data_IF_082151453243
#
_entry.id   IF_082151453243
#
_cell.length_a   1.000
_cell.length_b   1.000
_cell.length_c   1.000
_cell.angle_alpha   90.00
_cell.angle_beta   90.00
_cell.angle_gamma   90.00
#
_symmetry.space_group_name_H-M   'P 1'
#
loop_
_entity.id
_entity.type
_entity.pdbx_description
1 polymer ?
#
# COMPACT_ATOMS: atom_id res chain seq x y z
N UNK A 1 5.23 5.98 -3.31
CA UNK A 1 4.18 6.86 -4.02
C UNK A 1 3.29 6.54 -3.00
N UNK A 2 2.11 7.93 -3.12
CA UNK A 2 1.00 8.47 -2.13
C UNK A 2 1.59 8.50 -0.80
N UNK A 3 2.63 9.13 0.00
CA UNK A 3 2.94 8.84 0.64
C UNK A 3 2.32 9.28 1.80
N UNK A 4 0.57 10.22 1.82
CA UNK A 4 -0.69 10.59 2.24
C UNK A 4 -0.21 11.58 3.28
N UNK A 5 -0.04 10.83 4.50
CA UNK A 5 0.53 12.40 5.42
C UNK A 5 1.96 11.77 6.58
N UNK A 6 3.01 10.71 5.43
CA UNK A 6 4.34 10.61 5.74
C UNK A 6 4.13 9.45 7.31
N UNK A 7 2.71 9.14 7.85
CA UNK A 7 2.67 8.14 8.57
C UNK A 7 3.88 7.07 8.42
N UNK A 8 3.92 6.58 7.52
CA UNK A 8 5.05 5.24 7.42
C UNK A 8 5.94 5.55 7.42
N UNK A 9 6.44 6.72 6.43
CA UNK A 9 7.77 7.27 6.31
C UNK A 9 8.33 8.14 7.65
N UNK A 10 7.44 8.09 8.77
CA UNK A 10 7.85 8.68 10.06
C UNK A 10 8.16 7.43 10.96
N UNK A 11 7.26 6.59 10.71
CA UNK A 11 7.62 5.28 11.97
C UNK A 11 8.95 4.43 11.10
N UNK A 12 8.88 4.18 10.07
CA UNK A 12 10.56 3.62 9.27
C UNK A 12 11.42 4.24 8.58
N UNK A 13 11.86 5.47 8.92
CA UNK A 13 12.49 6.20 8.21
C UNK A 13 13.59 5.47 9.17
N UNK A 14 15.14 5.40 8.30
CA UNK A 14 16.05 5.14 8.70
C UNK A 14 17.38 6.11 8.01
N UNK A 15 18.42 6.09 8.96
CA UNK A 15 19.12 7.46 8.48
C UNK A 15 20.03 7.33 7.55
N UNK A 16 20.32 5.80 7.21
CA UNK A 16 20.82 5.03 6.39
C UNK A 16 20.69 4.99 4.68
N UNK A 17 19.31 5.63 4.79
CA UNK A 17 18.69 5.76 3.55
C UNK A 17 18.90 7.16 3.09
N UNK A 18 19.62 7.18 1.99
CA UNK A 18 20.70 8.35 1.32
C UNK A 18 19.47 9.32 1.07
N UNK A 19 18.80 9.20 -0.45
CA UNK A 19 17.71 9.36 -0.84
C UNK A 19 16.06 9.04 -0.82
N UNK A 20 15.41 9.88 -0.52
CA UNK A 20 13.62 8.87 -0.62
C UNK A 20 12.94 10.37 -1.14
N UNK A 21 12.44 9.93 -1.99
CA UNK A 21 11.34 11.06 -2.71
C UNK A 21 9.84 10.57 -2.51
N UNK A 22 9.22 11.16 -1.86
CA UNK A 22 7.65 11.10 -1.37
C UNK A 22 7.02 12.03 -2.65
N UNK A 23 6.10 11.06 -3.34
CA UNK A 23 4.99 11.11 -4.11
C UNK A 23 3.51 11.93 -3.43
N UNK A 24 3.18 12.64 -3.33
CA UNK A 24 1.36 12.83 -3.04
C UNK A 24 0.91 14.09 -4.23
N UNK A 25 -0.56 13.76 -4.29
CA UNK A 25 -1.53 14.24 -4.86
C UNK A 25 -2.11 15.55 -4.16
N UNK A 26 -2.63 14.96 -3.08
CA UNK A 26 -3.33 16.25 -2.36
C UNK A 26 -2.70 16.89 -1.60
N UNK A 27 -3.16 18.34 -1.76
CA UNK A 27 -2.57 19.66 -1.42
C UNK A 27 -2.38 19.77 0.21
N UNK A 28 -3.27 19.44 1.06
CA UNK A 28 -3.20 19.21 2.29
C UNK A 28 -2.19 17.85 2.81
N UNK A 29 -2.00 16.83 2.26
CA UNK A 29 -1.12 16.10 2.64
C UNK A 29 -0.13 16.29 2.27
N UNK A 30 0.72 17.05 1.04
CA UNK A 30 1.73 18.06 0.44
C UNK A 30 2.06 18.61 1.73
N UNK A 31 0.96 19.53 1.93
CA UNK A 31 1.67 20.79 3.18
C UNK A 31 1.78 19.76 4.19
N UNK A 32 1.56 18.85 4.63
CA UNK A 32 1.64 18.46 5.90
C UNK A 32 2.81 17.51 5.78
N UNK A 33 3.03 17.06 4.57
CA UNK A 33 5.09 15.95 4.60
C UNK A 33 5.80 17.18 4.50
N UNK A 34 5.70 18.27 4.09
CA UNK A 34 6.70 19.58 4.03
C UNK A 34 6.84 19.81 5.51
N UNK A 35 5.91 20.17 6.28
CA UNK A 35 5.85 20.70 7.63
C UNK A 35 6.92 19.05 8.39
N UNK A 36 6.40 18.30 8.00
CA UNK A 36 6.46 17.13 8.95
C UNK A 36 8.48 16.60 8.69
N UNK A 37 8.65 16.99 7.29
CA UNK A 37 9.65 16.17 7.55
C UNK A 37 10.88 17.38 6.44
N UNK A 38 10.54 18.88 6.88
CA UNK A 38 11.08 19.86 6.56
C UNK A 38 13.01 19.93 7.11
N UNK A 39 13.17 19.34 8.27
CA UNK A 39 14.69 19.27 8.40
C UNK A 39 15.43 17.75 8.23
N UNK A 40 14.68 17.18 7.42
CA UNK A 40 14.91 15.83 6.38
C UNK A 40 15.73 16.07 5.45
N UNK A 41 16.92 16.55 5.06
CA UNK A 41 17.52 16.86 4.08
C UNK A 41 17.69 16.18 3.10
N UNK A 42 17.44 14.58 3.51
CA UNK A 42 17.40 13.86 2.00
C UNK A 42 15.95 13.21 1.83
N UNK A 43 15.16 13.89 2.11
CA UNK A 43 14.00 13.39 1.69
C UNK A 43 13.14 15.11 0.74
N UNK A 44 12.58 14.47 -0.20
CA UNK A 44 12.69 15.11 -1.33
C UNK A 44 10.77 14.65 -1.49
N UNK A 45 10.01 16.23 -1.63
CA UNK A 45 8.53 15.90 -1.46
C UNK A 45 8.15 16.49 -2.85
N UNK A 46 7.15 15.88 -3.82
CA UNK A 46 6.82 16.11 -5.56
C UNK A 46 5.31 15.96 -5.29
N UNK A 47 4.72 16.51 -5.96
CA UNK A 47 3.04 16.33 -6.32
C UNK A 47 2.98 15.76 -7.90
N UNK A 48 4.51 15.38 -8.36
CA UNK A 48 4.85 14.58 -9.58
C UNK A 48 4.19 13.42 -10.04
N UNK A 49 3.64 12.67 -10.38
CA UNK A 49 3.45 11.21 -10.77
C UNK A 49 4.95 10.46 -11.44
N UNK A 50 4.48 9.43 -11.51
CA UNK A 50 6.21 8.82 -11.32
C UNK A 50 6.36 8.86 -12.83
N UNK A 51 5.70 8.82 -13.77
CA UNK A 51 6.23 8.81 -15.26
C UNK A 51 7.09 10.55 -15.55
N UNK A 52 6.72 11.47 -14.79
CA UNK A 52 7.44 12.63 -14.87
C UNK A 52 8.93 12.64 -13.49
N UNK A 53 9.15 12.21 -12.82
CA UNK A 53 9.86 11.79 -12.15
C UNK A 53 11.30 11.52 -12.77
N UNK A 54 12.40 12.05 -12.93
CA UNK A 54 13.69 11.72 -13.87
C UNK A 54 14.52 10.81 -13.25
N UNK A 55 14.01 10.81 -11.61
CA UNK A 55 15.30 9.79 -10.93
C UNK A 55 14.77 8.27 -11.01
N UNK A 56 16.07 7.43 -11.03
CA UNK A 56 15.62 6.25 -10.68
C UNK A 56 15.64 5.57 -9.48
N UNK A 57 15.61 4.37 -8.66
CA UNK A 57 15.02 4.33 -7.57
C UNK A 57 15.75 2.60 -7.38
N UNK A 58 16.23 2.28 -6.17
CA UNK A 58 16.61 0.91 -6.03
C UNK A 58 15.29 0.42 -5.32
N UNK A 59 14.20 1.21 -4.38
CA UNK A 59 12.91 0.73 -4.17
C UNK A 59 11.99 1.37 -3.85
N UNK A 60 10.82 1.24 -5.07
CA UNK A 60 9.69 1.83 -5.33
C UNK A 60 8.51 0.89 -4.40
N UNK A 61 7.21 1.98 -3.88
CA UNK A 61 6.96 1.38 -2.63
C UNK A 61 5.61 1.91 -3.25
N UNK A 62 4.33 1.23 -3.22
CA UNK A 62 2.44 1.44 -3.56
C UNK A 62 2.05 0.78 -2.29
N UNK A 63 2.17 1.55 -1.02
CA UNK A 63 1.13 1.18 0.17
C UNK A 63 -0.06 1.97 -0.47
N UNK A 64 -1.17 1.05 -0.12
CA UNK A 64 -2.71 1.31 -0.45
C UNK A 64 -2.85 2.64 -1.18
N UNK A 65 -2.58 2.61 -2.54
CA UNK A 65 -2.62 3.52 -3.63
C UNK A 65 -3.05 3.05 -4.74
N UNK A 66 -2.79 1.81 -5.03
CA UNK A 66 -2.44 0.65 -6.47
C UNK A 66 -4.15 1.36 -6.81
N UNK A 67 -4.69 0.83 -5.48
CA UNK A 67 -6.36 0.80 -5.55
C UNK A 67 -6.97 2.23 -6.15
N UNK A 68 -6.43 3.39 -5.90
CA UNK A 68 -6.91 4.69 -6.28
C UNK A 68 -6.74 4.70 -7.82
N UNK A 69 -5.66 4.18 -8.44
CA UNK A 69 -5.47 4.43 -9.83
C UNK A 69 -6.29 3.40 -10.49
N UNK A 70 -6.81 4.44 -12.04
CA UNK A 70 -7.77 3.79 -12.78
C UNK A 70 -7.12 2.86 -13.45
N UNK A 71 -5.53 3.51 -13.98
CA UNK A 71 -4.96 2.69 -15.16
C UNK A 71 -3.39 2.43 -14.29
N UNK A 72 -4.08 1.17 -13.76
CA UNK A 72 -3.14 0.60 -12.52
C UNK A 72 -1.74 -0.16 -13.16
N UNK A 73 -1.99 -0.68 -14.69
CA UNK A 73 -0.91 -1.31 -15.47
C UNK A 73 0.01 -0.16 -15.60
N UNK A 74 -0.76 0.46 -16.36
CA UNK A 74 0.18 1.53 -17.07
C UNK A 74 1.29 2.10 -15.95
N UNK A 75 0.26 2.49 -14.39
CA UNK A 75 1.28 2.97 -13.25
C UNK A 75 2.36 2.29 -13.25
N UNK A 76 2.22 0.90 -12.93
CA UNK A 76 2.50 -0.21 -12.77
C UNK A 76 4.30 -0.15 -13.69
N UNK A 77 3.84 -0.05 -15.21
CA UNK A 77 4.86 0.12 -16.11
C UNK A 77 5.92 1.09 -15.78
N UNK A 78 5.30 2.43 -15.77
CA UNK A 78 6.12 3.21 -15.20
C UNK A 78 6.91 3.55 -14.22
N UNK A 79 6.55 2.93 -13.12
CA UNK A 79 7.13 2.30 -12.32
C UNK A 79 8.48 1.24 -12.08
N UNK A 80 8.47 0.27 -13.19
CA UNK A 80 8.95 -0.71 -13.75
C UNK A 80 10.38 -0.05 -14.53
N UNK A 81 9.91 1.13 -15.16
CA UNK A 81 10.95 1.97 -15.95
C UNK A 81 11.48 2.88 -15.00
N UNK A 82 11.58 3.13 -13.70
CA UNK A 82 12.11 4.41 -12.99
C UNK A 82 12.81 3.04 -11.58
N UNK A 83 12.87 2.15 -11.99
CA UNK A 83 13.37 1.13 -11.11
C UNK A 83 15.38 0.92 -11.46
N UNK A 84 16.01 1.16 -10.53
CA UNK A 84 17.30 0.60 -10.72
C UNK A 84 17.61 -1.10 -11.37
N UNK A 85 18.51 -1.35 -11.94
CA UNK A 85 19.07 -3.24 -12.02
C UNK A 85 19.18 -3.63 -10.91
N UNK A 86 18.43 -4.53 -10.68
CA UNK A 86 18.25 -5.41 -9.03
C UNK A 86 17.41 -4.18 -8.04
N UNK A 87 16.58 -3.45 -8.38
CA UNK A 87 15.82 -2.76 -7.93
C UNK A 87 14.27 -3.48 -7.41
N UNK A 88 13.32 -2.97 -6.36
CA UNK A 88 12.64 -3.83 -5.99
C UNK A 88 11.39 -2.69 -5.85
N UNK A 89 9.81 -3.43 -6.13
CA UNK A 89 8.85 -2.89 -6.59
C UNK A 89 7.98 -3.54 -5.60
N UNK A 90 7.72 -3.05 -4.14
CA UNK A 90 6.66 -3.37 -3.61
C UNK A 90 5.04 -3.06 -3.39
N UNK A 91 4.42 -3.81 -3.55
CA UNK A 91 2.91 -3.28 -3.78
C UNK A 91 2.48 -3.79 -3.04
N UNK A 92 1.58 -2.93 -1.87
CA UNK A 92 0.19 -3.10 -1.03
C UNK A 92 -0.83 -2.77 -1.20
N UNK A 93 -1.80 -4.04 -1.41
CA UNK A 93 -3.08 -3.18 -1.37
C UNK A 93 -4.57 -4.15 -1.12
N UNK A 94 -5.90 -3.92 -1.15
CA UNK A 94 -6.97 -4.49 -0.53
C UNK A 94 -7.10 -5.61 -1.23
N UNK A 95 -7.46 -6.78 -0.39
CA UNK A 95 -7.51 -8.25 -0.82
C UNK A 95 -9.05 -7.80 -1.17
N UNK A 96 -9.57 -9.26 -2.58
CA UNK A 96 -10.83 -10.29 -2.71
C UNK A 96 -11.57 -8.96 -3.32
N UNK A 97 -11.91 -8.92 -4.49
CA UNK A 97 -12.67 -8.29 -5.03
C UNK A 97 -14.01 -8.66 -4.80
N UNK A 98 -14.63 -9.96 -4.19
CA UNK A 98 -16.16 -10.25 -3.77
C UNK A 98 -16.54 -9.57 -2.48
N UNK A 99 -15.28 -8.42 -2.16
CA UNK A 99 -15.77 -7.65 -0.41
C UNK A 99 -15.69 -6.48 -0.91
N UNK A 100 -15.10 -6.20 -2.25
CA UNK A 100 -15.28 -4.29 -2.64
C UNK A 100 -16.85 -4.09 -2.27
N UNK A 101 -16.70 -3.24 -1.36
CA UNK A 101 -18.27 -2.68 -1.30
C UNK A 101 -18.31 -0.90 -0.53
N UNK A 102 -19.00 -0.61 0.24
CA UNK A 102 -19.45 0.88 0.42
C UNK A 102 -18.24 1.46 0.99
N UNK A 103 -17.44 1.01 1.79
CA UNK A 103 -16.14 1.66 2.63
C UNK A 103 -15.25 1.93 1.31
N UNK A 104 -15.06 0.88 0.62
CA UNK A 104 -14.08 1.30 -0.98
C UNK A 104 -14.36 2.16 -1.68
N UNK A 105 -16.13 2.26 -2.28
CA UNK A 105 -16.43 3.39 -2.54
C UNK A 105 -16.52 4.88 -2.48
N UNK A 106 -16.70 4.86 -0.51
CA UNK A 106 -16.09 5.84 -0.16
C UNK A 106 -14.98 6.75 0.28
N UNK A 107 -13.81 5.89 0.19
CA UNK A 107 -11.99 6.20 0.20
C UNK A 107 -12.04 6.27 -1.09
N UNK A 108 -12.73 5.99 -2.45
CA UNK A 108 -12.58 6.31 -3.89
C UNK A 108 -11.56 5.43 -4.41
N UNK A 109 -11.43 3.97 -3.53
CA UNK A 109 -11.34 2.85 -4.54
C UNK A 109 -11.91 2.41 -5.87
N UNK A 110 -11.03 1.90 -6.97
CA UNK A 110 -11.70 1.25 -8.15
C UNK A 110 -12.17 0.07 -8.35
N UNK A 111 -11.28 -0.37 -7.91
CA UNK A 111 -11.12 -2.40 -7.33
C UNK A 111 -10.64 -2.75 -5.94
N UNK A 112 -10.35 -3.86 -5.98
CA UNK A 112 -9.94 -4.73 -4.74
C UNK A 112 -8.91 -5.84 -6.01
N UNK A 113 -7.72 -6.54 -5.16
CA UNK A 113 -7.15 -7.72 -5.88
C UNK A 113 -7.01 -8.51 -5.84
N UNK A 114 -6.92 -9.72 -6.85
CA UNK A 114 -6.33 -10.78 -6.26
C UNK A 114 -5.29 -11.42 -6.55
N UNK A 115 -4.37 -12.24 -6.15
CA UNK A 115 -3.25 -12.93 -6.01
C UNK A 115 -3.04 -13.37 -7.75
N UNK A 116 -3.99 -13.78 -8.43
CA UNK A 116 -3.42 -13.71 -9.73
C UNK A 116 -3.02 -12.80 -10.72
N UNK A 117 -3.78 -11.82 -10.28
CA UNK A 117 -3.13 -10.66 -11.12
C UNK A 117 -1.54 -9.98 -10.80
N UNK A 118 -1.28 -10.35 -9.58
CA UNK A 118 0.84 -10.32 -9.54
C UNK A 118 1.72 -11.43 -10.08
N UNK A 119 0.58 -12.61 -10.26
CA UNK A 119 1.31 -13.80 -10.86
C UNK A 119 1.99 -14.30 -11.88
N UNK A 120 1.15 -13.23 -12.88
CA UNK A 120 1.17 -13.64 -14.68
C UNK A 120 2.11 -12.21 -15.17
N UNK A 121 3.17 -12.38 -15.03
CA UNK A 121 4.47 -11.99 -15.49
C UNK A 121 3.98 -10.17 -15.64
N UNK A 122 3.01 -9.65 -15.14
CA UNK A 122 2.49 -8.45 -15.69
C UNK A 122 3.54 -7.42 -15.91
N UNK A 123 4.55 -7.38 -15.66
CA UNK A 123 5.63 -6.49 -15.69
C UNK A 123 6.93 -6.93 -16.15
N UNK A 124 6.74 -7.92 -16.64
CA UNK A 124 8.30 -8.91 -17.10
C UNK A 124 9.85 -8.36 -15.55
N UNK A 125 9.25 -8.80 -14.32
CA UNK A 125 9.90 -8.38 -13.33
C UNK A 125 9.53 -9.93 -12.48
N UNK A 126 10.85 -10.25 -12.15
CA UNK A 126 10.99 -11.40 -11.25
C UNK A 126 10.06 -11.12 -9.50
N UNK A 127 8.84 -11.74 -9.85
CA UNK A 127 7.84 -11.82 -8.50
C UNK A 127 9.00 -12.62 -7.11
N UNK A 128 9.29 -12.09 -6.62
CA UNK A 128 9.78 -13.04 -4.90
C UNK A 128 9.09 -13.30 -4.38
N UNK A 129 8.12 -12.14 -3.91
CA UNK A 129 7.26 -12.68 -2.53
C UNK A 129 5.82 -12.54 -3.00
N UNK A 130 4.58 -13.15 -2.56
CA UNK A 130 2.80 -12.64 -2.75
C UNK A 130 2.67 -13.55 -1.86
N UNK A 131 1.91 -12.65 -0.26
CA UNK A 131 1.45 -12.97 0.33
C UNK A 131 -0.05 -12.20 0.57
N UNK A 132 -0.83 -12.78 1.38
CA UNK A 132 -2.14 -12.07 2.35
C UNK A 132 -1.12 -11.58 3.38
N UNK A 133 -2.02 -10.70 4.14
CA UNK A 133 -1.84 -9.86 5.28
C UNK A 133 -3.34 -9.58 5.87
N UNK A 134 -2.93 -9.26 7.03
CA UNK A 134 -4.12 -9.26 7.88
C UNK A 134 -5.32 -9.93 8.08
N UNK A 135 -5.02 -11.28 8.29
CA UNK A 135 -6.01 -12.50 8.21
C UNK A 135 -7.08 -11.88 9.29
N UNK A 136 -7.25 -11.34 10.77
CA UNK A 136 -8.46 -11.49 11.73
C UNK A 136 -8.59 -9.55 10.72
N UNK A 137 -8.10 -9.12 9.85
CA UNK A 137 -8.98 -7.93 9.31
C UNK A 137 -9.41 -8.50 8.52
N UNK A 138 -9.66 -9.36 7.63
CA UNK A 138 -10.17 -10.34 6.71
C UNK A 138 -11.71 -10.87 7.51
N UNK A 139 -11.74 -11.51 8.50
CA UNK A 139 -12.72 -11.69 9.42
C UNK A 139 -13.05 -11.20 9.94
N UNK A 140 -12.93 -10.33 10.39
CA UNK A 140 -13.64 -9.51 11.08
C UNK A 140 -14.45 -8.43 10.24
N UNK A 141 -13.82 -7.79 8.58
CA UNK A 141 -14.52 -7.57 7.63
C UNK A 141 -15.69 -8.01 7.48
N UNK A 142 -15.53 -9.47 7.10
CA UNK A 142 -16.66 -10.36 6.55
C UNK A 142 -17.63 -10.39 7.89
N UNK A 143 -17.28 -10.58 9.01
CA UNK A 143 -18.45 -10.68 9.93
C UNK A 143 -19.18 -9.26 9.81
N UNK A 144 -18.11 -7.89 9.88
CA UNK A 144 -18.78 -6.80 9.57
C UNK A 144 -19.85 -6.55 8.58
N UNK A 145 -19.44 -7.11 7.68
CA UNK A 145 -20.36 -6.86 5.87
C UNK A 145 -21.95 -7.88 6.71
N UNK A 146 -21.83 -9.00 7.72
CA UNK A 146 -22.98 -9.83 7.64
C UNK A 146 -23.54 -9.38 8.41
N UNK A 147 -23.09 -8.83 9.77
CA UNK A 147 -23.84 -8.22 10.79
C UNK A 147 -24.28 -6.48 10.75
N UNK A 148 -23.60 -5.53 10.38
CA UNK A 148 -23.66 -4.40 10.45
C UNK A 148 -23.22 -3.45 8.97
N UNK A 149 -24.30 -4.22 8.15
CA UNK A 149 -24.56 -4.03 6.75
C UNK A 149 -24.51 -2.10 6.45
N UNK A 150 -24.89 -1.21 7.66
CA UNK A 150 -24.89 0.05 7.16
C UNK A 150 -24.01 1.04 7.38
N UNK A 151 -22.79 0.26 8.33
CA UNK A 151 -21.77 1.55 8.84
C UNK A 151 -20.45 1.76 7.66
N UNK A 152 -20.30 2.69 7.16
CA UNK A 152 -19.63 3.12 6.01
C UNK A 152 -18.15 3.48 7.03
N UNK A 153 -17.79 3.76 7.73
CA UNK A 153 -16.59 4.21 8.78
C UNK A 153 -17.14 3.64 9.93
N UNK A 154 -16.15 2.85 10.44
CA UNK A 154 -15.63 2.50 11.69
C UNK A 154 -15.72 3.39 12.75
N UNK A 155 -15.99 3.38 14.05
CA UNK A 155 -15.70 4.44 14.74
C UNK A 155 -14.36 4.27 15.14
N UNK A 156 -13.93 5.36 15.77
CA UNK A 156 -13.32 5.68 16.94
C UNK A 156 -12.73 4.69 17.81
N UNK A 157 -13.32 3.91 18.36
CA UNK A 157 -13.32 2.75 19.23
C UNK A 157 -13.07 1.62 18.71
N UNK A 158 -13.38 1.45 16.87
CA UNK A 158 -13.25 0.07 16.72
C UNK A 158 -12.15 0.46 16.16
N UNK A 159 -11.70 1.26 15.80
CA UNK A 159 -10.23 1.75 14.79
C UNK A 159 -9.37 1.30 16.13
N UNK A 160 -9.16 1.92 17.40
CA UNK A 160 -8.55 1.59 18.55
C UNK A 160 -8.30 -0.10 18.99
N UNK A 161 -9.17 -0.99 19.06
CA UNK A 161 -9.14 -2.07 18.92
C UNK A 161 -8.60 -2.86 17.61
N UNK A 162 -8.96 -2.58 16.46
CA UNK A 162 -8.44 -2.78 15.46
C UNK A 162 -6.37 -2.80 15.62
N UNK A 163 -6.17 -2.11 15.81
CA UNK A 163 -4.67 -1.05 15.62
C UNK A 163 -3.93 -1.88 17.18
N UNK A 164 -4.52 -1.78 18.49
CA UNK A 164 -4.07 -1.91 19.54
C UNK A 164 -4.31 -4.15 19.85
N UNK A 165 -5.74 -4.57 19.40
CA UNK A 165 -5.21 -6.09 19.49
C UNK A 165 -5.64 -6.95 18.33
N UNK A 166 -6.36 -6.14 17.39
CA UNK A 166 -6.32 -6.90 16.11
C UNK A 166 -5.04 -7.12 15.14
N UNK A 167 -4.68 -6.18 15.10
CA UNK A 167 -3.71 -6.28 14.40
C UNK A 167 -2.14 -7.07 15.10
N UNK A 168 -1.65 -6.89 15.91
CA UNK A 168 -0.77 -8.14 16.80
C UNK A 168 -1.38 -9.45 16.99
N UNK A 169 -2.56 -10.06 16.73
CA UNK A 169 -3.15 -10.74 16.45
C UNK A 169 -2.97 -11.83 15.42
N UNK A 170 -3.38 -10.50 14.48
CA UNK A 170 -3.21 -10.61 12.70
C UNK A 170 -1.67 -10.96 12.35
N UNK A 171 -1.26 -10.75 13.20
CA UNK A 171 0.69 -11.03 12.76
C UNK A 171 0.95 -11.98 13.13
N UNK A 172 0.17 -12.68 14.28
CA UNK A 172 0.54 -14.23 14.83
C UNK A 172 -0.13 -15.22 13.92
N UNK A 173 -1.07 -15.04 13.55
CA UNK A 173 -2.15 -16.02 12.71
C UNK A 173 -1.54 -16.01 11.14
N UNK A 174 -1.01 -14.77 10.39
CA UNK A 174 -0.46 -14.41 9.33
C UNK A 174 0.75 -15.45 9.13
N UNK A 175 1.65 -15.68 10.58
CA UNK A 175 2.32 -16.24 10.58
C UNK A 175 2.41 -17.62 10.73
N UNK A 176 0.95 -18.23 11.53
CA UNK A 176 0.67 -19.80 11.66
C UNK A 176 -0.13 -20.34 10.56
N UNK A 177 -0.73 -19.44 9.62
CA UNK A 177 -1.11 -19.64 8.45
C UNK A 177 -0.50 -19.72 7.23
N UNK A 178 0.56 -19.40 7.39
CA UNK A 178 1.80 -19.10 6.11
C UNK A 178 1.15 -18.12 5.35
N UNK A 179 0.51 -17.03 5.82
CA UNK A 179 0.17 -16.08 4.87
C UNK A 179 -1.00 -16.74 3.99
N UNK A 180 -1.43 -17.67 4.27
CA UNK A 180 -2.83 -17.99 2.99
C UNK A 180 -3.81 -17.14 2.92
N UNK A 181 -4.33 -16.63 3.76
CA UNK A 181 -5.53 -15.33 3.47
C UNK A 181 -5.03 -14.54 4.43
N UNK A 182 -5.78 -13.07 4.10
CA UNK A 182 -5.86 -11.97 4.64
C UNK A 182 -6.50 -11.34 3.93
N UNK A 183 -6.71 -9.71 4.57
CA UNK A 183 -7.75 -8.56 4.08
C UNK A 183 -7.00 -7.67 2.91
N UNK A 184 -5.37 -8.11 3.00
CA UNK A 184 -4.29 -6.96 1.98
C UNK A 184 -3.62 -8.33 1.32
N UNK A 185 -2.80 -7.83 -0.03
CA UNK A 185 -1.88 -9.06 -0.55
C UNK A 185 -0.49 -7.57 -0.78
N UNK A 186 0.91 -8.42 -0.80
CA UNK A 186 1.64 -7.93 -0.71
C UNK A 186 2.30 -8.38 -1.73
N UNK A 187 3.20 -8.15 -2.79
CA UNK A 187 3.75 -8.21 -3.98
C UNK A 187 5.02 -7.64 -3.52
N UNK A 188 5.98 -8.24 -4.06
CA UNK A 188 7.30 -7.60 -3.73
C UNK A 188 8.00 -8.70 -5.67
N UNK A 189 8.03 -7.60 -6.30
CA UNK A 189 9.06 -7.77 -7.38
C UNK A 189 10.30 -7.39 -7.55
N UNK A 190 10.96 -7.86 -8.27
CA UNK A 190 12.58 -7.37 -8.32
C UNK A 190 12.97 -7.02 -9.93
N UNK A 191 13.48 -6.22 -10.48
CA UNK A 191 14.56 -6.12 -11.79
C UNK A 191 15.39 -6.90 -11.66
N UNK A 192 15.51 -7.05 -12.92
CA UNK A 192 16.58 -8.15 -13.49
C UNK A 192 17.66 -7.19 -14.02
#
# INVERSE_FOLDING_TARGET
>A
IGAGCGSFTKNYYRSEIKNIVLTEKDQLNLKNLHNKFKKNLNIKISDLSIDKIDDKFDTILYLHVLEHIKEDIKELENAKEKLNNDGHLVIMVPAHQKIYGNLDKAVGHFRRYEKDFFKDNLLDLKLINLKYLDSMGYILYFLNKIFFRNETFPSKFKIFLWDKIFTPISTIVDFITNYKFGKCIVAVYKKR
#
